data_IF_822287981451
#
_entry.id   IF_822287981451
#
_cell.length_a   1.000
_cell.length_b   1.000
_cell.length_c   1.000
_cell.angle_alpha   90.00
_cell.angle_beta   90.00
_cell.angle_gamma   90.00
#
_symmetry.space_group_name_H-M   'P 1'
#
loop_
_entity.id
_entity.type
_entity.pdbx_description
1 polymer ?
#
# COMPACT_ATOMS: atom_id res chain seq x y z
N UNK A 1 -35.14 -46.77 -18.85
CA UNK A 1 -33.84 -46.65 -19.68
C UNK A 1 -33.18 -45.96 -18.53
N UNK A 2 -31.80 -46.31 -17.94
CA UNK A 2 -30.79 -45.25 -17.84
C UNK A 2 -31.02 -44.35 -16.67
N UNK A 3 -30.91 -44.17 -15.82
CA UNK A 3 -29.42 -44.29 -14.42
C UNK A 3 -28.58 -43.84 -14.79
N UNK A 4 -28.18 -43.52 -13.80
CA UNK A 4 -26.60 -42.48 -13.47
C UNK A 4 -27.02 -41.01 -12.45
N UNK A 5 -25.83 -40.75 -11.12
CA UNK A 5 -24.91 -41.90 -10.40
C UNK A 5 -25.23 -41.27 -9.55
N UNK A 6 -24.87 -41.02 -8.07
CA UNK A 6 -24.59 -40.96 -6.94
C UNK A 6 -23.13 -41.29 -6.66
N UNK A 7 -22.16 -40.10 -6.42
CA UNK A 7 -20.58 -40.84 -5.87
C UNK A 7 -20.18 -39.92 -4.72
N UNK A 8 -20.11 -41.28 -3.93
CA UNK A 8 -19.60 -40.73 -2.56
C UNK A 8 -18.40 -42.03 -2.72
N UNK A 9 -17.12 -40.88 -2.54
CA UNK A 9 -15.39 -41.88 -1.91
C UNK A 9 -15.53 -41.35 -0.14
N UNK A 10 -14.93 -42.46 0.03
CA UNK A 10 -14.72 -43.02 1.61
C UNK A 10 -12.95 -42.20 2.15
N UNK A 11 -13.25 -42.06 2.87
CA UNK A 11 -11.34 -41.70 3.50
C UNK A 11 -11.32 -42.96 4.66
N UNK A 12 -9.75 -43.34 4.25
CA UNK A 12 -9.49 -44.33 4.69
C UNK A 12 -8.42 -43.90 6.03
N UNK A 13 -8.89 -44.10 7.14
CA UNK A 13 -8.01 -43.73 8.72
C UNK A 13 -6.95 -44.61 8.46
N UNK A 14 -5.77 -44.49 8.96
CA UNK A 14 -4.47 -45.05 9.28
C UNK A 14 -4.03 -44.96 10.56
N UNK A 15 -4.22 -46.15 11.26
CA UNK A 15 -3.97 -46.06 12.68
C UNK A 15 -2.16 -46.65 12.30
N UNK A 16 -1.53 -46.41 13.37
CA UNK A 16 -0.37 -46.61 13.82
C UNK A 16 -0.07 -47.14 14.96
N UNK A 17 0.49 -48.54 15.24
CA UNK A 17 0.67 -49.31 16.35
C UNK A 17 2.10 -48.82 16.97
N UNK A 18 2.23 -48.84 17.93
CA UNK A 18 3.61 -48.81 19.42
C UNK A 18 4.10 -50.25 19.29
N UNK A 19 4.99 -50.16 18.61
CA UNK A 19 5.69 -51.55 19.23
C UNK A 19 7.65 -51.16 19.56
N UNK A 20 7.96 -51.47 20.93
CA UNK A 20 9.27 -51.14 21.28
C UNK A 20 10.24 -52.01 20.89
N UNK A 21 11.38 -51.53 20.94
CA UNK A 21 12.62 -52.83 21.15
C UNK A 21 13.98 -51.81 21.82
N UNK A 22 14.64 -52.05 22.42
CA UNK A 22 15.25 -51.51 23.21
C UNK A 22 16.71 -52.07 21.89
N UNK A 23 17.80 -50.80 21.68
CA UNK A 23 19.25 -51.54 21.81
C UNK A 23 20.45 -50.29 22.21
N UNK A 24 20.64 -50.89 23.48
CA UNK A 24 21.65 -49.73 24.12
C UNK A 24 23.31 -49.84 23.21
N UNK A 25 24.16 -49.37 23.73
CA UNK A 25 25.85 -48.86 23.73
C UNK A 25 26.71 -48.40 22.37
N UNK A 26 27.02 -47.36 21.93
CA UNK A 26 28.08 -46.49 23.06
C UNK A 26 28.56 -45.34 22.82
N UNK A 27 28.83 -44.46 23.41
CA UNK A 27 29.57 -43.43 23.98
C UNK A 27 30.08 -42.83 22.41
N UNK A 28 30.07 -41.24 22.47
CA UNK A 28 31.11 -40.36 21.75
C UNK A 28 30.23 -39.01 21.32
N UNK A 29 31.06 -37.85 22.50
CA UNK A 29 31.35 -36.21 22.16
C UNK A 29 30.22 -35.71 21.56
N UNK A 30 30.50 -34.29 22.11
CA UNK A 30 30.13 -32.52 22.42
C UNK A 30 29.02 -32.37 22.33
N UNK A 31 28.53 -31.90 23.26
CA UNK A 31 27.44 -30.58 23.82
C UNK A 31 27.80 -29.71 22.38
N UNK A 32 26.86 -29.83 20.92
CA UNK A 32 26.62 -28.41 20.84
C UNK A 32 24.64 -28.15 20.67
N UNK A 33 24.94 -26.84 21.74
CA UNK A 33 23.79 -25.97 22.03
C UNK A 33 23.02 -25.36 20.48
N UNK A 34 22.25 -25.79 19.94
CA UNK A 34 21.74 -25.54 19.11
C UNK A 34 21.14 -24.16 19.38
N UNK A 35 21.46 -23.04 19.02
CA UNK A 35 21.24 -21.77 19.06
C UNK A 35 20.54 -21.53 17.70
N UNK A 36 19.40 -21.08 17.53
CA UNK A 36 19.02 -20.98 16.56
C UNK A 36 19.29 -19.95 16.61
N UNK A 37 19.78 -19.33 15.36
CA UNK A 37 20.38 -18.67 14.85
C UNK A 37 19.34 -17.14 14.17
N UNK A 38 19.17 -16.36 14.80
CA UNK A 38 18.09 -15.22 14.61
C UNK A 38 18.34 -14.94 12.67
N UNK A 39 17.48 -14.42 12.69
CA UNK A 39 17.17 -14.57 10.92
C UNK A 39 18.32 -13.90 9.82
N UNK A 40 19.22 -14.18 9.17
CA UNK A 40 19.77 -13.94 8.30
C UNK A 40 18.92 -12.74 7.50
N UNK A 41 18.77 -11.25 7.82
CA UNK A 41 18.88 -10.39 7.09
C UNK A 41 19.37 -10.21 5.52
N UNK A 42 18.26 -10.67 4.51
CA UNK A 42 18.33 -11.18 2.88
C UNK A 42 19.47 -9.80 2.65
N UNK A 43 20.54 -9.68 1.60
CA UNK A 43 21.16 -8.88 1.97
C UNK A 43 20.80 -8.24 0.67
N UNK A 44 19.69 -7.27 0.78
CA UNK A 44 19.32 -6.45 -0.39
C UNK A 44 20.32 -6.01 -1.12
N UNK A 45 20.70 -6.30 -2.54
CA UNK A 45 21.01 -6.61 -3.45
C UNK A 45 21.77 -5.14 -3.57
N UNK A 46 23.18 -4.88 -3.23
CA UNK A 46 23.97 -3.62 -3.72
C UNK A 46 23.68 -3.30 -4.93
N UNK A 47 23.44 -2.52 -5.39
CA UNK A 47 23.36 -2.20 -7.12
C UNK A 47 24.64 -2.42 -7.76
N UNK A 48 25.06 -2.41 -9.19
CA UNK A 48 26.22 -2.76 -9.79
C UNK A 48 27.63 -1.74 -8.89
N UNK A 49 28.38 -2.59 -8.98
CA UNK A 49 29.43 -1.71 -8.20
C UNK A 49 30.01 -0.49 -8.85
N UNK A 50 29.51 0.66 -8.43
CA UNK A 50 30.82 1.66 -8.51
C UNK A 50 31.68 1.74 -8.96
N UNK A 51 32.01 2.35 -10.42
CA UNK A 51 33.68 2.24 -10.68
C UNK A 51 33.99 3.01 -9.53
N UNK A 52 35.47 2.84 -9.45
CA UNK A 52 36.14 3.85 -8.50
C UNK A 52 36.73 5.15 -8.87
N UNK A 53 36.67 5.20 -10.41
CA UNK A 53 37.41 6.80 -10.78
C UNK A 53 35.53 7.16 -11.98
N UNK A 54 34.17 7.15 -11.15
CA UNK A 54 33.18 7.27 -11.94
C UNK A 54 32.91 9.02 -11.57
N UNK A 55 32.98 9.88 -12.80
CA UNK A 55 33.17 11.15 -12.65
C UNK A 55 31.84 11.78 -12.18
N UNK A 56 31.14 10.91 -12.05
CA UNK A 56 29.78 11.26 -11.56
C UNK A 56 29.60 10.33 -9.94
N UNK A 57 30.75 10.37 -9.26
CA UNK A 57 30.74 9.62 -8.09
C UNK A 57 29.76 10.12 -6.78
N UNK A 58 28.75 9.64 -6.71
CA UNK A 58 27.81 10.13 -5.48
C UNK A 58 28.24 10.36 -4.46
N UNK A 59 28.22 11.61 -3.52
CA UNK A 59 28.66 11.41 -2.11
C UNK A 59 27.86 10.43 -1.65
N UNK A 60 27.98 9.56 -0.09
CA UNK A 60 27.52 8.99 0.46
C UNK A 60 26.39 9.79 0.91
N UNK A 61 24.93 9.80 0.84
CA UNK A 61 23.95 10.65 1.42
C UNK A 61 23.60 10.39 2.70
N UNK A 62 23.13 10.97 3.72
CA UNK A 62 22.40 10.61 4.78
C UNK A 62 21.14 9.78 4.36
N UNK A 63 20.75 8.64 5.32
CA UNK A 63 20.00 7.63 5.03
C UNK A 63 18.84 7.94 5.59
N UNK A 64 18.87 8.97 7.22
CA UNK A 64 17.49 9.23 7.49
C UNK A 64 17.11 10.39 6.48
N UNK A 65 17.87 11.23 5.96
CA UNK A 65 17.18 12.25 5.32
C UNK A 65 16.43 11.48 4.00
N UNK A 66 17.58 10.77 3.43
CA UNK A 66 16.76 9.97 1.91
C UNK A 66 15.77 9.08 2.48
N UNK A 67 15.52 8.29 3.61
CA UNK A 67 14.18 8.16 3.94
C UNK A 67 12.73 9.43 4.56
N UNK A 68 13.52 10.34 5.01
CA UNK A 68 12.40 11.40 5.07
C UNK A 68 11.99 11.79 3.27
N UNK A 69 12.93 12.68 2.50
CA UNK A 69 12.53 12.14 0.85
C UNK A 69 11.94 11.60 0.30
N UNK A 70 12.48 10.04 0.84
CA UNK A 70 11.50 8.72 -0.08
C UNK A 70 9.74 8.78 0.87
N UNK A 71 9.84 9.17 1.46
CA UNK A 71 8.14 9.49 2.43
C UNK A 71 7.81 10.58 2.37
N UNK A 72 8.20 11.77 2.55
CA UNK A 72 7.36 12.43 2.18
C UNK A 72 7.72 13.87 1.55
N UNK A 73 8.58 13.73 0.64
CA UNK A 73 8.79 14.82 -0.38
C UNK A 73 7.88 14.66 -1.68
N UNK A 74 7.51 15.50 -2.02
CA UNK A 74 6.22 15.69 -2.98
C UNK A 74 7.11 16.26 -4.86
N UNK A 75 7.91 16.44 -4.41
CA UNK A 75 9.00 17.39 -5.44
C UNK A 75 7.83 18.34 -6.34
N UNK A 76 7.31 19.20 -5.11
CA UNK A 76 6.15 20.32 -5.68
C UNK A 76 5.16 19.66 -6.60
N UNK A 77 4.57 18.62 -6.66
CA UNK A 77 3.32 18.17 -7.28
C UNK A 77 2.02 18.28 -6.68
N UNK A 78 1.96 19.21 -5.71
CA UNK A 78 0.52 19.62 -4.49
C UNK A 78 -0.43 20.10 -5.23
N UNK A 79 0.09 20.96 -6.28
CA UNK A 79 -0.84 21.89 -6.84
C UNK A 79 -1.53 20.66 -7.93
N UNK A 80 -0.57 20.09 -8.33
CA UNK A 80 -1.37 18.96 -9.47
C UNK A 80 -2.21 18.09 -8.67
N UNK A 81 -2.02 17.66 -7.33
CA UNK A 81 -3.45 16.54 -7.14
C UNK A 81 -4.06 17.58 -6.48
N UNK A 82 -3.90 18.72 -5.58
CA UNK A 82 -5.20 19.34 -5.14
C UNK A 82 -5.79 20.90 -6.39
N UNK A 83 -5.31 21.39 -7.17
CA UNK A 83 -5.40 22.38 -8.01
C UNK A 83 -6.06 21.96 -9.00
N UNK A 84 -5.22 21.31 -9.45
CA UNK A 84 -5.67 20.70 -10.92
C UNK A 84 -6.48 19.21 -11.08
N UNK A 85 -6.20 18.30 -10.48
CA UNK A 85 -6.89 17.25 -10.12
C UNK A 85 -8.33 16.94 -9.12
N UNK A 86 -8.07 18.08 -8.41
CA UNK A 86 -9.02 18.36 -7.03
C UNK A 86 -9.00 17.40 -6.57
N UNK A 87 -8.43 16.15 -6.13
CA UNK A 87 -8.33 15.01 -4.93
C UNK A 87 -9.26 15.22 -4.26
N UNK A 88 -8.48 16.04 -2.92
CA UNK A 88 -9.20 16.45 -2.04
C UNK A 88 -10.85 16.62 -2.02
N UNK A 89 -11.17 17.59 -3.04
CA UNK A 89 -13.21 17.34 -3.27
C UNK A 89 -13.23 16.44 -3.85
N UNK A 90 -12.72 15.66 -4.53
CA UNK A 90 -12.97 14.21 -5.21
C UNK A 90 -13.00 13.42 -4.14
N UNK A 91 -12.54 12.85 -3.02
CA UNK A 91 -12.35 12.25 -2.01
C UNK A 91 -13.41 12.46 -1.37
N UNK A 92 -14.13 13.66 -1.17
CA UNK A 92 -15.51 14.33 -0.29
C UNK A 92 -16.91 14.23 -1.45
N UNK A 93 -16.06 14.41 -2.25
CA UNK A 93 -17.42 14.01 -3.42
C UNK A 93 -18.25 12.49 -3.88
N UNK A 94 -17.01 11.71 -4.10
CA UNK A 94 -16.92 10.20 -3.96
C UNK A 94 -17.41 9.88 -2.67
N UNK A 95 -17.39 10.35 -2.16
CA UNK A 95 -17.48 9.79 -0.33
C UNK A 95 -16.74 8.67 -0.12
N UNK A 96 -15.23 9.13 -0.56
CA UNK A 96 -14.35 7.67 -0.48
C UNK A 96 -13.93 7.77 0.80
N UNK A 97 -14.23 6.15 1.58
CA UNK A 97 -13.70 6.05 3.03
C UNK A 97 -12.63 5.53 3.23
N UNK A 98 -12.05 5.02 4.42
CA UNK A 98 -10.88 4.68 4.62
C UNK A 98 -10.54 3.27 4.16
N UNK A 99 -12.18 2.03 4.43
CA UNK A 99 -12.65 0.94 3.84
C UNK A 99 -12.34 1.03 2.46
N UNK A 100 -12.97 1.91 1.87
CA UNK A 100 -12.35 2.19 0.18
C UNK A 100 -11.34 2.06 0.06
N UNK A 101 -10.18 2.92 0.83
CA UNK A 101 -8.66 3.22 0.28
C UNK A 101 -8.00 1.90 0.79
N UNK A 102 -8.24 0.56 1.66
CA UNK A 102 -7.86 -0.27 2.10
C UNK A 102 -8.56 -1.39 0.71
N UNK A 103 -9.74 -1.23 0.13
CA UNK A 103 -10.20 -1.94 -0.89
C UNK A 103 -9.22 -1.45 -2.11
N UNK A 104 -8.65 -0.66 -1.87
CA UNK A 104 -7.95 -0.16 -3.60
C UNK A 104 -6.78 0.10 -3.12
N UNK A 105 -5.82 -0.77 -2.28
CA UNK A 105 -4.40 -1.34 -1.98
C UNK A 105 -3.45 -0.37 -1.35
N UNK A 106 -4.26 0.85 -0.21
CA UNK A 106 -3.87 2.14 0.67
C UNK A 106 -3.04 0.71 1.16
N UNK A 107 -2.14 2.02 2.06
CA UNK A 107 -1.24 1.75 3.19
C UNK A 107 -1.63 2.54 3.69
N UNK A 108 -1.35 1.67 5.31
CA UNK A 108 -1.96 3.25 6.32
C UNK A 108 -0.48 2.66 7.33
N UNK A 109 0.10 3.94 7.78
CA UNK A 109 0.97 4.05 8.49
C UNK A 109 0.21 4.25 10.33
N UNK A 110 0.35 3.30 10.87
CA UNK A 110 -0.41 3.40 12.22
C UNK A 110 0.56 3.60 13.25
N UNK A 111 2.27 4.80 12.56
CA UNK A 111 3.04 5.09 13.75
C UNK A 111 2.78 6.58 13.63
N UNK A 112 1.58 7.15 12.65
CA UNK A 112 1.79 8.54 12.58
C UNK A 112 -0.20 8.80 13.17
N UNK A 113 -0.23 7.71 13.44
CA UNK A 113 -1.73 7.93 14.14
C UNK A 113 -1.70 7.86 15.74
N UNK A 114 -2.60 8.84 16.43
CA UNK A 114 -2.73 8.60 17.94
C UNK A 114 -3.44 7.87 18.61
N UNK A 115 -3.23 7.18 19.50
CA UNK A 115 -3.51 6.12 20.25
C UNK A 115 -4.89 5.97 20.52
N UNK A 116 -5.93 6.68 20.16
CA UNK A 116 -6.96 6.89 20.08
C UNK A 116 -7.58 6.55 19.30
N UNK A 117 -7.18 6.86 17.95
CA UNK A 117 -7.97 6.93 16.56
C UNK A 117 -7.15 5.34 16.29
N UNK A 118 -6.00 5.00 16.41
CA UNK A 118 -5.49 3.38 16.10
C UNK A 118 -6.33 2.46 17.27
N UNK A 119 -6.63 2.98 18.19
CA UNK A 119 -6.94 1.78 18.83
C UNK A 119 -9.05 1.77 18.59
N UNK A 120 -9.57 3.12 17.77
CA UNK A 120 -11.14 2.75 17.30
C UNK A 120 -10.81 2.02 16.20
N UNK A 121 -9.97 2.33 15.64
CA UNK A 121 -9.77 1.99 14.01
C UNK A 121 -9.57 0.08 14.25
N UNK A 122 -8.87 -0.28 14.95
CA UNK A 122 -8.32 -1.59 15.16
C UNK A 122 -9.99 -2.18 16.28
N UNK A 123 -10.48 -1.16 17.00
CA UNK A 123 -12.12 -2.43 17.13
C UNK A 123 -12.64 -2.02 15.89
N UNK A 124 -13.15 -1.54 15.29
CA UNK A 124 -13.71 -1.95 13.90
C UNK A 124 -13.62 -2.46 13.24
N UNK A 125 -12.45 -2.91 12.67
CA UNK A 125 -11.81 -3.61 12.23
C UNK A 125 -12.03 -5.24 12.08
N UNK A 126 -12.87 -5.14 13.85
CA UNK A 126 -12.94 -6.44 14.28
C UNK A 126 -14.56 -6.98 13.99
N UNK A 127 -15.31 -5.77 13.31
CA UNK A 127 -16.61 -5.84 12.97
C UNK A 127 -16.71 -6.39 11.58
N UNK A 128 -17.93 -6.64 11.29
CA UNK A 128 -18.68 -6.77 10.48
C UNK A 128 -18.49 -5.47 8.89
N UNK A 129 -17.86 -4.53 9.32
CA UNK A 129 -16.94 -3.50 8.49
C UNK A 129 -18.50 -2.92 7.99
N UNK A 130 -19.28 -3.08 8.52
CA UNK A 130 -20.47 -2.27 8.38
C UNK A 130 -20.78 -0.36 8.96
N UNK A 131 -21.27 -0.07 7.99
CA UNK A 131 -21.45 1.76 8.60
C UNK A 131 -22.30 1.69 10.23
N UNK A 132 -22.76 0.55 10.59
CA UNK A 132 -24.07 0.47 11.71
C UNK A 132 -22.55 0.25 12.94
N UNK A 133 -21.50 -0.66 12.31
CA UNK A 133 -20.49 -1.19 13.62
C UNK A 133 -18.90 -0.68 13.04
N UNK A 134 -18.61 0.03 12.22
CA UNK A 134 -17.26 0.45 11.64
C UNK A 134 -17.73 1.91 10.99
N UNK A 135 -18.01 2.88 11.74
CA UNK A 135 -18.62 4.11 11.47
C UNK A 135 -17.14 4.93 11.26
N UNK A 136 -16.45 4.82 11.48
CA UNK A 136 -14.90 5.63 11.32
C UNK A 136 -14.39 5.18 9.90
N UNK A 137 -14.10 3.37 9.84
CA UNK A 137 -14.01 3.29 8.40
C UNK A 137 -15.19 3.37 7.17
N UNK A 138 -16.20 3.54 7.27
CA UNK A 138 -16.85 4.02 6.49
C UNK A 138 -17.78 6.02 6.20
N UNK A 139 -16.71 6.52 7.02
CA UNK A 139 -16.78 8.00 7.12
C UNK A 139 -15.68 8.90 5.95
N UNK A 140 -16.02 9.32 5.19
CA UNK A 140 -15.03 10.09 4.00
C UNK A 140 -14.56 11.32 4.89
N UNK A 141 -14.96 11.84 5.74
CA UNK A 141 -13.90 12.64 6.70
C UNK A 141 -12.89 12.13 7.73
N UNK A 142 -12.84 10.72 7.52
CA UNK A 142 -11.65 9.65 8.48
C UNK A 142 -11.24 9.62 7.44
N UNK A 143 -11.09 9.76 6.04
CA UNK A 143 -10.06 9.31 5.07
C UNK A 143 -9.25 10.96 5.11
N UNK A 144 -10.16 11.98 5.17
CA UNK A 144 -9.80 13.30 5.18
C UNK A 144 -8.27 13.10 6.71
N UNK A 145 -8.94 12.79 7.75
CA UNK A 145 -8.07 13.22 8.88
C UNK A 145 -6.94 12.37 8.55
N UNK A 146 -6.57 10.40 8.11
CA UNK A 146 -5.41 10.24 8.03
C UNK A 146 -4.93 10.60 6.84
N UNK A 147 -5.36 11.09 5.68
CA UNK A 147 -4.19 12.09 4.88
C UNK A 147 -3.53 13.40 5.73
N UNK A 148 -4.44 14.22 6.91
CA UNK A 148 -3.86 15.24 7.02
C UNK A 148 -2.73 14.63 8.48
N UNK A 149 -3.43 14.13 8.81
CA UNK A 149 -2.00 12.79 9.96
C UNK A 149 -1.21 12.44 8.85
N UNK A 150 -0.97 12.76 7.78
CA UNK A 150 0.09 11.63 7.31
C UNK A 150 0.24 10.58 7.22
N UNK A 151 -0.95 9.81 7.45
CA UNK A 151 -0.80 8.66 7.92
C UNK A 151 -1.31 7.13 6.73
N UNK A 152 -1.76 7.95 5.50
CA UNK A 152 -1.76 7.15 4.25
C UNK A 152 -0.02 7.68 3.53
N UNK A 153 0.27 6.36 3.85
CA UNK A 153 1.43 6.35 3.27
C UNK A 153 1.47 6.75 1.48
N UNK A 154 2.61 7.77 1.64
CA UNK A 154 2.79 7.98 0.30
C UNK A 154 1.90 9.03 -0.58
N UNK A 155 0.04 9.60 0.48
CA UNK A 155 -0.18 10.36 0.26
C UNK A 155 0.26 11.84 1.55
N UNK A 156 0.80 12.98 0.84
CA UNK A 156 1.60 13.73 1.63
C UNK A 156 0.72 14.97 1.58
N UNK A 157 0.41 14.98 2.77
CA UNK A 157 -0.49 17.28 3.02
C UNK A 157 0.55 17.99 3.59
N UNK A 158 0.83 18.87 3.50
CA UNK A 158 1.71 20.06 3.91
C UNK A 158 1.11 20.89 4.28
N UNK A 159 1.32 22.06 5.17
CA UNK A 159 0.73 22.84 5.66
C UNK A 159 0.81 24.32 4.87
N UNK A 160 0.44 24.43 3.86
CA UNK A 160 0.75 25.60 2.33
C UNK A 160 -0.03 26.82 3.02
N UNK A 161 -1.01 26.95 3.87
CA UNK A 161 -1.51 28.15 4.20
C UNK A 161 -0.54 29.04 5.22
N UNK A 162 0.18 28.11 6.10
CA UNK A 162 1.44 28.39 7.34
C UNK A 162 0.62 28.92 8.31
N UNK A 163 -0.64 28.04 8.78
CA UNK A 163 -1.25 28.22 9.91
C UNK A 163 -0.70 27.77 10.65
N UNK A 164 0.18 26.91 10.77
CA UNK A 164 0.56 25.61 11.80
C UNK A 164 -0.46 24.31 11.80
N UNK A 165 -1.20 24.20 11.46
CA UNK A 165 -1.91 22.83 11.17
C UNK A 165 -2.42 22.88 9.94
N UNK A 166 -2.20 21.27 9.43
CA UNK A 166 -2.59 20.95 8.27
C UNK A 166 -4.11 20.49 7.96
N UNK A 167 -4.31 20.82 6.85
CA UNK A 167 -6.01 20.18 6.46
C UNK A 167 -6.32 20.46 5.42
N UNK A 168 -5.87 19.28 4.60
CA UNK A 168 -6.50 19.20 2.90
C UNK A 168 -8.00 20.04 2.92
N UNK A 169 -8.73 19.75 3.37
CA UNK A 169 -10.52 20.09 3.70
C UNK A 169 -10.34 21.60 3.75
N UNK A 170 -9.77 22.57 4.58
CA UNK A 170 -9.65 24.09 4.60
C UNK A 170 -8.77 24.69 4.12
N UNK A 171 -7.88 24.17 2.78
CA UNK A 171 -6.95 24.98 2.37
C UNK A 171 -5.78 24.52 1.67
N UNK A 172 -5.19 23.33 2.68
CA UNK A 172 -3.92 23.33 2.79
C UNK A 172 -3.62 22.13 1.16
N UNK A 173 -2.85 21.52 1.02
CA UNK A 173 -2.15 20.96 -0.25
C UNK A 173 -2.16 20.05 0.39
N UNK A 174 -2.38 18.74 -0.72
CA UNK A 174 -1.37 17.39 -0.54
C UNK A 174 -0.81 17.09 -2.12
N UNK A 175 -0.16 16.17 -2.39
CA UNK A 175 0.90 15.62 -2.95
C UNK A 175 1.04 14.15 -2.95
N UNK A 176 1.79 13.32 -4.13
CA UNK A 176 2.57 12.04 -3.99
C UNK A 176 3.59 11.65 -3.68
N UNK A 177 3.90 10.83 -3.16
CA UNK A 177 5.46 10.90 -2.88
C UNK A 177 5.98 9.33 -3.35
N UNK A 178 7.70 9.14 -3.11
CA UNK A 178 7.90 7.64 -3.68
C UNK A 178 7.33 6.77 -3.22
N UNK A 179 6.80 6.80 -1.69
CA UNK A 179 6.50 5.59 -0.91
C UNK A 179 5.04 5.44 -1.21
N UNK A 180 4.09 5.60 -1.94
CA UNK A 180 3.48 5.75 -2.84
C UNK A 180 3.23 4.64 -3.17
N UNK A 181 4.08 4.03 -4.03
CA UNK A 181 4.21 3.16 -4.86
C UNK A 181 5.09 1.32 -4.42
N UNK A 182 6.09 2.56 -3.54
CA UNK A 182 7.44 1.63 -3.18
C UNK A 182 6.80 1.32 -1.35
N UNK A 183 5.89 1.23 -0.99
CA UNK A 183 6.60 1.21 0.61
C UNK A 183 4.86 0.45 0.97
N UNK A 184 4.83 -0.21 1.87
CA UNK A 184 3.71 -1.18 2.42
C UNK A 184 3.95 -1.07 4.14
N UNK A 185 2.87 -1.62 4.15
CA UNK A 185 3.31 -2.02 5.95
C UNK A 185 3.46 -3.50 6.68
N UNK A 186 3.65 -3.65 7.74
CA UNK A 186 4.14 -4.90 8.45
C UNK A 186 2.34 -5.88 8.31
N UNK A 187 1.59 -5.43 8.14
CA UNK A 187 0.04 -5.60 8.29
C UNK A 187 -0.14 -5.79 9.77
N UNK A 188 0.65 -5.57 10.58
CA UNK A 188 0.23 -5.52 12.55
C UNK A 188 -0.99 -5.68 12.93
N UNK A 189 -1.71 -4.63 12.82
CA UNK A 189 -3.37 -4.28 12.99
C UNK A 189 -3.99 -5.01 11.84
N UNK A 190 -4.06 -4.80 10.68
CA UNK A 190 -4.96 -5.47 10.04
C UNK A 190 -3.95 -5.86 8.23
N UNK A 191 -4.94 -6.98 7.44
CA UNK A 191 -4.49 -7.02 6.04
C UNK A 191 -5.56 -7.47 5.62
N UNK A 192 -5.93 -6.38 4.34
CA UNK A 192 -6.91 -7.00 3.58
C UNK A 192 -6.48 -7.64 2.42
N UNK A 193 -7.21 -9.14 2.17
CA UNK A 193 -7.02 -10.22 1.23
C UNK A 193 -7.25 -9.29 -0.40
N UNK A 194 -5.82 -8.97 -0.93
CA UNK A 194 -6.06 -8.28 -2.11
C UNK A 194 -6.04 -6.48 -2.41
N UNK A 195 -5.81 -6.56 -1.05
CA UNK A 195 -6.04 -4.82 -1.00
C UNK A 195 -4.68 -4.51 0.02
N UNK A 196 -4.96 -3.62 0.77
CA UNK A 196 -4.19 -2.70 1.91
C UNK A 196 -4.17 -3.34 2.80
N UNK A 197 -2.80 -2.66 3.69
CA UNK A 197 -2.93 -3.03 4.99
C UNK A 197 -2.62 -1.85 6.05
N UNK A 198 -2.79 -2.04 7.36
CA UNK A 198 -2.43 -0.83 8.29
C UNK A 198 -1.51 -2.24 9.78
N UNK A 199 -0.45 -1.11 9.81
CA UNK A 199 0.90 -1.73 10.50
C UNK A 199 2.25 -0.19 10.53
N UNK A 200 3.08 -0.73 10.87
CA UNK A 200 4.33 -0.30 10.72
C UNK A 200 4.66 -0.16 9.53
N UNK A 201 5.39 1.41 8.36
CA UNK A 201 5.54 1.27 7.01
C UNK A 201 7.33 0.18 7.27
N UNK A 202 7.20 -0.61 5.90
CA UNK A 202 8.29 -1.29 5.41
C UNK A 202 8.35 -0.30 3.65
N UNK A 203 9.65 0.71 3.65
CA UNK A 203 9.99 1.24 2.74
C UNK A 203 10.94 0.01 1.74
N UNK A 204 10.59 0.62 0.46
CA UNK A 204 11.06 -0.40 -0.72
C UNK A 204 10.00 -1.13 -1.38
N UNK A 205 9.37 -2.84 -0.95
CA UNK A 205 8.36 -2.91 -1.49
C UNK A 205 7.18 -2.31 -1.96
N UNK A 206 6.62 -3.01 -3.55
CA UNK A 206 5.75 -2.64 -4.03
C UNK A 206 4.43 -2.80 -3.45
N UNK A 207 3.65 -1.85 -3.01
CA UNK A 207 2.18 -2.66 -2.78
C UNK A 207 1.44 -2.89 -4.09
N UNK A 208 2.00 -4.46 -4.58
CA UNK A 208 1.09 -4.75 -5.82
C UNK A 208 -0.61 -4.72 -5.87
N UNK A 209 -1.28 -4.27 -4.96
CA UNK A 209 -2.34 -4.46 -4.95
C UNK A 209 -3.13 -2.86 -4.87
N UNK A 210 -2.28 -1.64 -4.84
CA UNK A 210 -2.56 -0.64 -4.84
C UNK A 210 -2.93 -0.40 -6.28
N UNK A 211 -4.32 -0.12 -6.53
CA UNK A 211 -5.31 0.81 -7.56
C UNK A 211 -5.05 1.84 -7.85
N UNK A 212 -4.19 2.41 -8.61
CA UNK A 212 -3.86 4.18 -9.09
C UNK A 212 -5.30 4.38 -9.24
N UNK A 213 -5.29 3.85 -10.41
CA UNK A 213 -7.02 4.16 -11.53
C UNK A 213 -8.16 4.32 -11.05
N UNK A 214 -7.92 3.56 -9.33
CA UNK A 214 -9.36 4.64 -8.33
C UNK A 214 -8.97 5.50 -7.75
N UNK A 215 -8.04 5.82 -7.04
CA UNK A 215 -7.67 7.20 -6.72
C UNK A 215 -7.93 8.20 -8.03
N UNK A 216 -7.68 7.90 -9.21
CA UNK A 216 -7.92 9.14 -10.35
C UNK A 216 -9.28 9.15 -11.08
N UNK A 217 -10.33 7.75 -10.42
CA UNK A 217 -11.40 7.71 -11.05
C UNK A 217 -12.15 8.72 -9.62
N UNK A 218 -11.65 8.84 -9.01
CA UNK A 218 -12.55 9.77 -7.87
C UNK A 218 -11.99 11.27 -7.82
N UNK A 219 -11.26 11.56 -8.45
CA UNK A 219 -10.81 12.87 -8.78
C UNK A 219 -11.91 13.68 -9.26
N UNK A 220 -12.23 14.95 -8.79
CA UNK A 220 -13.38 15.21 -8.76
C UNK A 220 -12.96 17.00 -10.36
N UNK A 221 -11.69 16.58 -10.76
CA UNK A 221 -10.97 17.16 -11.99
C UNK A 221 -10.31 15.76 -12.71
N UNK A 222 -10.56 15.30 -13.35
CA UNK A 222 -10.29 13.37 -14.15
C UNK A 222 -9.70 14.32 -15.29
N UNK A 223 -10.42 15.37 -16.10
CA UNK A 223 -9.73 15.82 -17.24
C UNK A 223 -8.17 15.98 -17.53
N UNK A 224 -7.58 16.82 -15.56
CA UNK A 224 -6.43 17.22 -15.62
C UNK A 224 -5.22 15.85 -15.84
N UNK A 225 -6.13 14.98 -16.26
CA UNK A 225 -4.93 12.94 -16.05
C UNK A 225 -5.24 12.87 -17.74
N UNK A 226 -5.66 13.82 -18.47
CA UNK A 226 -5.18 13.49 -19.93
C UNK A 226 -4.06 13.45 -20.42
N UNK A 227 -3.31 13.98 -19.75
CA UNK A 227 -1.49 14.55 -20.41
C UNK A 227 -1.03 13.15 -19.81
N UNK A 228 -1.48 12.30 -18.77
CA UNK A 228 -0.77 11.14 -18.68
C UNK A 228 -1.37 9.81 -18.60
N UNK A 229 -2.63 9.92 -19.89
CA UNK A 229 -3.13 8.83 -19.97
C UNK A 229 -3.01 8.93 -21.44
N UNK A 230 -2.90 7.12 -21.91
CA UNK A 230 -3.17 6.58 -23.08
C UNK A 230 -4.28 6.86 -24.12
N UNK A 231 -3.83 8.12 -24.32
CA UNK A 231 -4.66 8.88 -25.43
C UNK A 231 -4.63 8.39 -26.66
N UNK A 232 -6.02 8.45 -27.30
CA UNK A 232 -6.27 8.21 -28.84
C UNK A 232 -6.41 9.20 -29.25
N UNK A 233 -5.85 10.52 -30.00
CA UNK A 233 -6.35 11.81 -30.43
C UNK A 233 -6.42 12.14 -31.95
N UNK A 234 -7.89 12.15 -32.25
CA UNK A 234 -7.93 12.22 -33.98
C UNK A 234 -6.91 13.45 -34.54
N UNK A 235 -6.31 14.10 -33.82
CA UNK A 235 -5.11 15.52 -34.32
C UNK A 235 -4.01 14.40 -34.88
N UNK A 236 -3.76 13.24 -34.05
CA UNK A 236 -2.83 12.29 -34.71
C UNK A 236 -3.44 11.02 -34.96
N UNK A 237 -4.11 11.27 -35.88
CA UNK A 237 -4.53 10.11 -36.71
C UNK A 237 -5.53 8.91 -35.69
N UNK A 238 -5.41 8.70 -34.67
CA UNK A 238 -5.80 7.48 -33.66
C UNK A 238 -4.77 7.15 -33.35
N UNK A 239 -3.69 7.52 -33.73
CA UNK A 239 -2.54 6.94 -33.14
C UNK A 239 -2.16 7.53 -31.55
N UNK A 240 -1.72 6.59 -30.90
CA UNK A 240 -1.98 6.51 -29.14
C UNK A 240 -0.48 7.30 -28.39
N UNK A 241 -0.69 7.72 -26.84
CA UNK A 241 0.82 8.45 -27.20
C UNK A 241 1.33 7.94 -25.78
N UNK A 242 1.15 6.53 -25.87
CA UNK A 242 2.11 5.09 -25.13
C UNK A 242 2.31 3.85 -25.76
N UNK A 243 2.53 2.92 -24.96
CA UNK A 243 2.82 1.67 -25.27
C UNK A 243 1.63 0.86 -25.57
N UNK A 244 0.67 1.09 -25.22
CA UNK A 244 -0.54 0.33 -25.64
C UNK A 244 -0.60 0.22 -26.99
N UNK A 245 -1.80 -1.12 -27.76
CA UNK A 245 -1.57 -0.56 -29.37
C UNK A 245 -3.35 0.40 -29.52
N UNK A 246 -4.01 0.54 -28.24
CA UNK A 246 -5.35 1.20 -28.50
C UNK A 246 -4.93 2.30 -27.44
N UNK A 247 -5.47 3.68 -27.62
CA UNK A 247 -5.92 4.48 -26.68
C UNK A 247 -7.25 5.21 -26.40
N UNK A 248 -7.04 5.67 -25.27
CA UNK A 248 -8.86 6.32 -24.75
C UNK A 248 -8.99 7.62 -25.78
N UNK A 249 -10.57 7.07 -26.23
CA UNK A 249 -11.45 7.99 -27.07
C UNK A 249 -11.77 9.26 -26.13
N UNK A 250 -12.70 10.49 -26.94
CA UNK A 250 -13.69 10.96 -25.84
C UNK A 250 -14.78 9.76 -25.47
N UNK A 251 -14.80 8.72 -26.23
CA UNK A 251 -16.13 7.91 -25.95
C UNK A 251 -15.63 6.73 -25.25
N UNK A 252 -14.40 7.05 -24.62
CA UNK A 252 -13.85 5.19 -23.86
C UNK A 252 -14.59 5.33 -22.01
N UNK A 253 -15.40 4.51 -21.62
CA UNK A 253 -16.10 3.98 -21.09
C UNK A 253 -14.91 3.28 -20.13
#
# INVERSE_FOLDING_TARGET
MLSSFLLAFSRPSVLVTLAGGALLVALGSATGLTTVRADQSRPSSSGPSQPADDPNKHETGDARAGREVFRMETFGNESFWTDAVRLPQGVMAAKFTPLDALKAGYQINSDALDDKTRQAIAAELKTDLSAARAPMLNNPMTTAALVNANAVIGVVAKDTNRDGKIDITAGDKMGVSCAFCHAITDGSIYSMPRGGSIGKPIDGPTPHFLNVGATFAIAANTRALYPIAQLALTANKGQTIGRAPTGLTETST
#
